data_IF_571951229663
#
_entry.id   IF_571951229663
#
_cell.length_a   1.000
_cell.length_b   1.000
_cell.length_c   1.000
_cell.angle_alpha   90.00
_cell.angle_beta   90.00
_cell.angle_gamma   90.00
#
_symmetry.space_group_name_H-M   'P 1'
#
loop_
_entity.id
_entity.type
_entity.pdbx_description
1 polymer ?
#
# COMPACT_ATOMS: atom_id res chain seq x y z
N UNK A 1 -29.86 -0.64 3.13
CA UNK A 1 -28.12 -0.80 3.38
C UNK A 1 -28.67 -2.50 3.54
N UNK A 2 -29.33 -3.28 2.95
CA UNK A 2 -29.62 -4.85 3.02
C UNK A 2 -29.36 -5.62 1.95
N UNK A 3 -29.07 -5.00 0.59
CA UNK A 3 -28.26 -6.13 -0.64
C UNK A 3 -27.23 -6.14 -0.95
N UNK A 4 -25.99 -6.42 0.23
CA UNK A 4 -25.14 -7.35 -0.33
C UNK A 4 -25.50 -8.57 -0.65
N UNK A 5 -25.18 -9.16 -1.53
CA UNK A 5 -25.56 -10.38 -1.91
C UNK A 5 -24.92 -11.38 -0.78
N UNK A 6 -25.52 -12.26 -0.47
CA UNK A 6 -25.42 -13.57 0.82
C UNK A 6 -24.19 -14.07 0.54
N UNK A 7 -23.58 -14.10 -0.90
CA UNK A 7 -22.42 -14.67 -1.00
C UNK A 7 -21.07 -13.67 -0.80
N UNK A 8 -21.48 -12.62 -0.47
CA UNK A 8 -20.30 -12.09 -0.33
C UNK A 8 -20.39 -11.43 1.23
N UNK A 9 -21.37 -12.05 1.83
CA UNK A 9 -21.39 -12.06 3.31
C UNK A 9 -20.72 -13.76 3.65
N UNK A 10 -20.87 -14.23 3.24
CA UNK A 10 -20.18 -15.80 3.45
C UNK A 10 -18.41 -15.76 2.18
N UNK A 11 -18.40 -14.70 1.91
CA UNK A 11 -16.92 -14.93 1.27
C UNK A 11 -15.83 -14.74 1.95
N UNK A 12 -14.50 -15.40 1.82
CA UNK A 12 -13.27 -15.33 2.51
C UNK A 12 -12.78 -13.76 2.88
N UNK A 13 -13.47 -12.86 2.06
CA UNK A 13 -12.86 -11.45 2.18
C UNK A 13 -13.48 -10.52 2.82
N UNK A 14 -14.69 -11.15 2.92
CA UNK A 14 -15.70 -9.95 4.11
C UNK A 14 -16.26 -10.59 5.34
N UNK A 15 -15.39 -11.98 5.78
CA UNK A 15 -14.99 -12.84 7.38
C UNK A 15 -14.22 -11.53 7.99
N UNK A 16 -14.43 -11.42 9.15
CA UNK A 16 -14.06 -10.38 10.06
C UNK A 16 -12.98 -10.92 10.77
N UNK A 17 -12.84 -12.69 10.41
CA UNK A 17 -11.81 -12.89 11.34
C UNK A 17 -10.39 -12.83 10.63
N UNK A 18 -10.46 -12.53 9.22
CA UNK A 18 -9.32 -12.26 8.33
C UNK A 18 -8.22 -10.64 8.04
N UNK A 19 -8.72 -9.68 9.63
CA UNK A 19 -8.68 -8.29 9.65
C UNK A 19 -7.96 -8.71 11.08
N UNK A 20 -6.78 -8.39 10.94
CA UNK A 20 -5.47 -7.99 12.12
C UNK A 20 -6.57 -6.75 13.16
N UNK A 21 -6.29 -7.33 14.21
CA UNK A 21 -7.00 -5.84 15.24
C UNK A 21 -6.02 -4.68 15.52
N UNK A 22 -4.84 -4.72 14.69
CA UNK A 22 -3.75 -3.51 14.77
C UNK A 22 -4.64 -2.32 13.55
N UNK A 23 -5.40 -2.76 13.12
CA UNK A 23 -6.46 -1.70 12.50
C UNK A 23 -7.93 -1.70 12.66
N UNK A 24 -7.86 -0.70 13.84
CA UNK A 24 -9.10 -0.78 14.20
C UNK A 24 -10.70 0.26 13.24
N UNK A 25 -9.99 0.05 12.06
CA UNK A 25 -11.20 0.96 10.74
C UNK A 25 -12.11 -0.11 10.86
N UNK A 26 -13.38 0.57 10.50
CA UNK A 26 -14.49 -0.09 10.64
C UNK A 26 -14.35 -1.72 9.50
N UNK A 27 -14.46 -3.02 9.61
CA UNK A 27 -14.16 -3.48 8.71
C UNK A 27 -15.19 -3.77 6.59
N UNK A 28 -16.35 -2.68 7.81
CA UNK A 28 -17.29 -2.55 6.45
C UNK A 28 -16.65 -1.94 5.36
N UNK A 29 -15.93 -0.56 5.80
CA UNK A 29 -14.81 0.09 4.58
C UNK A 29 -13.85 -0.44 4.13
N UNK A 30 -13.52 -1.38 4.48
CA UNK A 30 -12.30 -2.50 4.17
C UNK A 30 -12.75 -3.53 2.91
N UNK A 31 -14.42 -3.87 3.13
CA UNK A 31 -14.48 -5.33 2.86
C UNK A 31 -15.37 -4.20 1.37
N UNK A 32 -16.13 -2.85 1.42
CA UNK A 32 -16.63 -2.22 0.33
C UNK A 32 -15.01 -1.68 -0.68
N UNK A 33 -14.05 -1.33 0.02
CA UNK A 33 -13.16 -0.79 -0.89
C UNK A 33 -12.93 -2.17 -1.52
N UNK A 34 -12.51 -3.22 -1.14
CA UNK A 34 -12.33 -4.43 -1.36
C UNK A 34 -13.08 -4.99 -2.80
N UNK A 35 -14.13 -4.74 -2.86
CA UNK A 35 -15.52 -5.03 -3.62
C UNK A 35 -15.07 -4.13 -4.81
N UNK A 36 -15.03 -3.29 -4.35
CA UNK A 36 -14.99 -1.54 -5.34
C UNK A 36 -13.73 -1.76 -6.22
N UNK A 37 -12.99 -2.49 -5.34
CA UNK A 37 -11.53 -2.68 -6.32
C UNK A 37 -12.08 -3.72 -7.07
N UNK A 38 -12.17 -5.08 -7.00
CA UNK A 38 -12.48 -6.07 -7.49
C UNK A 38 -13.26 -5.84 -8.56
N UNK A 39 -14.05 -5.34 -8.55
CA UNK A 39 -15.53 -4.92 -9.65
C UNK A 39 -14.37 -4.02 -11.00
N UNK A 40 -14.06 -2.80 -10.11
CA UNK A 40 -13.17 -1.73 -11.42
C UNK A 40 -11.76 -2.72 -12.61
N UNK A 41 -11.30 -3.61 -11.69
CA UNK A 41 -10.58 -4.48 -12.52
C UNK A 41 -10.29 -5.62 -12.03
N UNK A 42 -11.36 -6.89 -12.66
CA UNK A 42 -11.66 -8.23 -12.30
C UNK A 42 -10.61 -9.00 -13.22
N UNK A 43 -9.95 -8.62 -14.28
CA UNK A 43 -9.89 -9.87 -15.41
C UNK A 43 -8.70 -11.19 -14.13
N UNK A 44 -7.80 -10.59 -13.70
CA UNK A 44 -6.97 -11.76 -13.03
C UNK A 44 -7.98 -13.02 -11.65
N UNK A 45 -8.64 -12.13 -11.12
CA UNK A 45 -9.71 -12.47 -10.27
C UNK A 45 -11.05 -13.55 -10.92
N UNK A 46 -11.08 -13.87 -12.02
CA UNK A 46 -11.63 -14.28 -12.92
C UNK A 46 -11.08 -15.18 -13.29
N UNK A 47 -9.71 -15.27 -13.82
CA UNK A 47 -8.58 -16.22 -14.66
C UNK A 47 -7.82 -16.83 -13.03
N UNK A 48 -7.73 -16.51 -12.05
CA UNK A 48 -7.34 -17.54 -10.94
C UNK A 48 -8.75 -18.21 -10.03
N UNK A 49 -9.69 -18.29 -10.94
CA UNK A 49 -10.95 -18.75 -10.30
C UNK A 49 -11.36 -18.32 -9.07
N UNK A 50 -11.00 -17.06 -8.60
CA UNK A 50 -11.50 -16.69 -6.95
C UNK A 50 -12.33 -15.73 -7.34
N UNK A 51 -13.02 -15.53 -8.40
CA UNK A 51 -14.13 -14.64 -8.52
C UNK A 51 -15.18 -15.27 -9.90
N UNK A 52 -16.10 -15.57 -9.88
CA UNK A 52 -16.71 -16.28 -11.45
C UNK A 52 -17.29 -15.02 -12.08
N UNK A 53 -17.02 -15.23 -13.44
CA UNK A 53 -17.43 -14.11 -14.52
C UNK A 53 -19.12 -13.96 -14.61
N UNK A 54 -19.45 -15.09 -14.07
CA UNK A 54 -20.96 -15.23 -14.17
C UNK A 54 -21.43 -14.35 -13.01
N UNK A 55 -20.98 -14.49 -11.45
CA UNK A 55 -21.69 -13.32 -10.65
C UNK A 55 -20.71 -11.82 -11.06
N UNK A 56 -19.96 -11.55 -11.66
CA UNK A 56 -19.53 -10.16 -11.84
C UNK A 56 -20.56 -9.79 -13.18
N UNK A 57 -21.06 -10.11 -14.20
CA UNK A 57 -22.21 -10.30 -14.50
C UNK A 57 -23.32 -10.07 -14.12
N UNK A 58 -23.98 -11.07 -13.09
CA UNK A 58 -25.19 -10.41 -12.70
C UNK A 58 -25.28 -9.54 -11.48
N UNK A 59 -24.03 -9.03 -11.26
CA UNK A 59 -24.03 -7.81 -9.57
C UNK A 59 -25.05 -6.89 -10.65
N UNK A 60 -25.63 -6.61 -9.36
CA UNK A 60 -26.51 -5.52 -9.54
C UNK A 60 -25.79 -3.93 -10.30
N UNK A 61 -26.53 -3.27 -11.30
CA UNK A 61 -26.11 -2.48 -12.15
C UNK A 61 -25.78 -1.62 -11.34
N UNK A 62 -26.50 -1.07 -10.95
CA UNK A 62 -26.61 0.52 -9.99
C UNK A 62 -25.50 0.11 -9.32
N UNK A 63 -25.52 -0.60 -8.10
CA UNK A 63 -24.34 -0.91 -7.38
C UNK A 63 -23.05 -1.20 -7.96
N UNK A 64 -23.03 -1.83 -8.81
CA UNK A 64 -21.53 -1.62 -9.33
C UNK A 64 -20.72 -0.60 -9.77
N UNK A 65 -21.86 0.30 -10.37
CA UNK A 65 -21.54 1.91 -11.19
C UNK A 65 -21.22 2.41 -9.94
N UNK A 66 -21.94 2.24 -8.83
CA UNK A 66 -21.66 3.15 -7.23
C UNK A 66 -20.24 2.63 -7.14
N UNK A 67 -20.33 1.69 -6.71
CA UNK A 67 -18.62 1.22 -6.38
C UNK A 67 -17.68 1.02 -6.80
N UNK A 68 -17.28 1.03 -8.10
CA UNK A 68 -16.51 1.56 -9.15
C UNK A 68 -16.56 3.20 -9.26
N UNK A 69 -17.58 3.99 -9.17
CA UNK A 69 -17.43 5.14 -9.38
C UNK A 69 -16.55 5.54 -7.98
N UNK A 70 -16.83 4.89 -6.63
CA UNK A 70 -16.61 5.56 -5.41
C UNK A 70 -15.26 4.70 -5.16
N UNK A 71 -14.55 3.96 -6.11
CA UNK A 71 -13.39 3.54 -6.20
C UNK A 71 -12.34 4.47 -6.73
N UNK A 72 -12.81 5.31 -8.01
CA UNK A 72 -11.95 6.39 -8.52
C UNK A 72 -11.97 7.68 -8.12
N UNK A 73 -13.01 7.93 -7.50
CA UNK A 73 -13.69 9.22 -6.61
C UNK A 73 -12.33 9.33 -5.72
N UNK A 74 -12.17 8.27 -4.42
CA UNK A 74 -11.16 7.60 -3.62
C UNK A 74 -9.91 8.04 -4.15
N UNK A 75 -9.48 7.39 -5.54
CA UNK A 75 -8.09 7.52 -5.74
C UNK A 75 -7.72 9.37 -6.17
N UNK A 76 -9.19 9.81 -6.81
CA UNK A 76 -8.79 11.24 -7.44
C UNK A 76 -8.61 11.84 -6.36
N UNK A 77 -9.53 11.37 -4.83
CA UNK A 77 -9.53 12.24 -3.20
C UNK A 77 -7.74 12.33 -2.85
N UNK A 78 -7.49 11.52 -3.18
CA UNK A 78 -6.36 11.13 -2.59
C UNK A 78 -4.74 11.89 -3.55
N UNK A 79 -5.15 11.66 -4.56
CA UNK A 79 -4.24 12.21 -5.10
C UNK A 79 -4.58 13.98 -5.48
N UNK A 80 -5.40 14.58 -5.35
CA UNK A 80 -6.19 15.94 -4.94
C UNK A 80 -5.58 16.09 -3.48
N UNK A 81 -5.66 15.64 -2.41
CA UNK A 81 -4.76 15.91 -1.24
C UNK A 81 -3.81 16.27 -1.45
N UNK A 82 -2.49 15.46 -1.88
CA UNK A 82 -1.50 15.70 -2.10
C UNK A 82 -1.00 16.41 -2.91
N UNK A 83 -1.84 16.86 -4.09
CA UNK A 83 -1.50 17.97 -5.19
C UNK A 83 -1.57 19.76 -4.30
N UNK A 84 -3.23 19.21 -3.28
CA UNK A 84 -2.91 20.12 -2.34
C UNK A 84 -1.67 20.68 -1.50
N UNK A 85 -1.68 19.85 -0.70
CA UNK A 85 -0.52 19.58 0.50
C UNK A 85 0.95 20.04 -0.26
N UNK A 86 1.34 19.82 -1.43
CA UNK A 86 2.13 20.34 -2.49
C UNK A 86 1.87 21.54 -2.75
N UNK A 87 1.07 22.08 -3.24
CA UNK A 87 0.47 23.43 -3.77
C UNK A 87 0.85 24.34 -2.18
N UNK A 88 0.50 24.36 -1.54
CA UNK A 88 0.19 24.79 0.13
C UNK A 88 1.77 25.09 0.05
N UNK A 89 2.84 24.13 0.16
CA UNK A 89 4.28 24.20 0.41
C UNK A 89 4.47 24.89 -0.50
N UNK A 90 4.27 25.06 -1.72
CA UNK A 90 4.80 25.95 -3.06
C UNK A 90 4.69 27.11 -2.44
N UNK A 91 3.41 27.41 -2.00
CA UNK A 91 2.54 28.82 -1.85
C UNK A 91 3.22 29.49 -0.90
N UNK A 92 3.71 28.53 0.11
CA UNK A 92 4.77 29.24 1.52
C UNK A 92 5.99 29.82 1.02
N UNK A 93 6.67 28.51 0.35
CA UNK A 93 8.04 28.71 0.04
C UNK A 93 8.05 30.11 -1.16
N UNK A 94 7.27 30.65 -1.91
CA UNK A 94 6.96 31.69 -2.59
C UNK A 94 6.86 32.96 -1.78
N UNK A 95 6.10 32.71 -0.99
CA UNK A 95 6.05 33.86 -0.19
C UNK A 95 6.95 34.39 1.25
N UNK A 96 8.00 33.96 1.80
CA UNK A 96 9.16 34.01 2.09
C UNK A 96 9.84 34.89 1.97
N UNK A 97 10.04 36.58 2.40
CA UNK A 97 10.90 36.84 1.81
C UNK A 97 12.36 37.36 2.14
N UNK A 98 12.66 36.91 3.15
CA UNK A 98 13.82 37.30 3.96
C UNK A 98 14.81 36.16 4.47
N UNK A 99 14.69 34.97 4.92
CA UNK A 99 15.91 34.04 5.37
C UNK A 99 16.21 32.85 3.87
N UNK A 100 16.92 33.14 3.27
CA UNK A 100 17.67 32.85 2.53
C UNK A 100 18.88 31.75 2.25
N UNK A 101 18.68 30.46 2.74
CA UNK A 101 19.78 29.35 3.39
C UNK A 101 20.79 29.69 1.56
N UNK A 102 22.24 29.00 2.21
CA UNK A 102 23.16 29.27 0.87
C UNK A 102 23.41 27.74 0.92
N UNK A 103 23.15 27.10 -0.67
CA UNK A 103 23.87 25.76 -1.00
C UNK A 103 24.99 25.96 -1.38
N UNK A 104 25.77 25.35 -0.52
CA UNK A 104 27.39 25.77 -1.44
C UNK A 104 28.23 24.16 -2.14
N UNK A 105 28.04 24.62 -3.54
CA UNK A 105 28.40 23.18 -4.42
C UNK A 105 29.79 23.62 -5.31
N UNK A 106 30.89 23.23 -4.19
CA UNK A 106 32.15 23.59 -4.76
C UNK A 106 32.31 25.43 -4.57
N UNK A 107 32.90 26.12 -5.62
CA UNK A 107 32.89 27.69 -5.45
C UNK A 107 31.61 28.38 -5.80
N UNK A 108 30.45 27.69 -6.16
CA UNK A 108 29.34 28.24 -6.42
C UNK A 108 27.96 28.12 -5.14
N UNK A 109 27.54 28.99 -5.36
CA UNK A 109 26.55 29.06 -3.64
C UNK A 109 25.13 29.85 -4.36
N UNK A 110 24.22 29.26 -4.07
CA UNK A 110 22.74 29.05 -4.58
C UNK A 110 22.23 28.93 -3.58
N UNK A 111 21.40 30.32 -3.41
CA UNK A 111 20.29 30.93 -2.06
C UNK A 111 19.50 29.50 -2.90
N UNK A 112 19.06 29.15 -1.67
CA UNK A 112 17.75 28.47 -1.36
C UNK A 112 16.85 28.95 -0.02
N UNK A 113 15.12 28.33 -0.61
CA UNK A 113 14.42 28.36 0.61
C UNK A 113 14.56 27.08 1.41
N UNK A 114 14.71 27.02 2.93
CA UNK A 114 14.31 25.83 3.45
C UNK A 114 13.17 25.23 3.24
N UNK A 115 11.81 25.87 2.80
CA UNK A 115 10.85 24.76 2.31
C UNK A 115 11.04 24.37 0.81
N UNK A 116 11.99 24.66 0.08
CA UNK A 116 12.61 23.96 -1.10
C UNK A 116 13.69 22.05 -0.81
N UNK A 117 14.15 22.30 0.37
CA UNK A 117 14.59 20.82 0.22
C UNK A 117 13.16 19.84 1.12
N UNK A 118 12.63 20.73 2.06
CA UNK A 118 11.48 19.68 2.22
C UNK A 118 10.64 18.93 1.12
N UNK A 119 10.66 19.98 0.32
CA UNK A 119 9.65 19.68 -1.01
C UNK A 119 10.03 18.61 -1.76
N UNK A 120 11.63 19.25 -2.16
CA UNK A 120 12.26 17.97 -2.97
C UNK A 120 12.53 16.39 -2.43
N UNK A 121 13.06 16.81 -0.72
CA UNK A 121 12.59 15.00 -0.26
C UNK A 121 10.92 14.53 -0.30
N UNK A 122 10.00 15.34 -0.30
CA UNK A 122 8.38 14.60 -0.31
C UNK A 122 8.61 14.53 -1.89
N UNK A 123 8.83 15.31 -2.85
CA UNK A 123 8.74 14.50 -3.98
C UNK A 123 9.03 13.10 -4.09
N UNK A 124 10.67 13.20 -4.09
CA UNK A 124 11.60 12.24 -4.00
C UNK A 124 10.95 10.73 -3.14
N UNK A 125 10.17 10.96 -1.62
CA UNK A 125 9.66 9.63 -1.10
C UNK A 125 8.05 9.80 -1.97
N UNK A 126 7.33 10.20 -2.34
CA UNK A 126 6.28 10.13 -3.63
C UNK A 126 6.95 9.38 -4.30
N UNK A 127 7.88 9.50 -5.33
CA UNK A 127 7.99 8.88 -6.22
C UNK A 127 8.58 7.52 -6.03
N UNK A 128 9.47 7.36 -5.02
CA UNK A 128 10.24 6.00 -4.49
C UNK A 128 8.73 5.48 -3.76
N UNK A 129 8.15 6.04 -3.01
CA UNK A 129 6.57 4.99 -2.82
C UNK A 129 6.09 4.52 -4.18
N UNK A 130 5.73 5.10 -5.36
CA UNK A 130 5.45 4.72 -6.42
C UNK A 130 6.03 3.50 -7.49
N UNK A 131 7.52 3.97 -7.13
CA UNK A 131 8.42 2.56 -8.18
C UNK A 131 8.09 1.65 -7.14
N UNK A 132 8.28 1.50 -5.82
CA UNK A 132 8.07 0.60 -4.92
C UNK A 132 6.54 -0.28 -4.99
N UNK A 133 5.41 0.01 -5.13
CA UNK A 133 4.34 -0.02 -5.31
C UNK A 133 4.63 -0.65 -6.91
N UNK A 134 4.68 -0.10 -7.86
CA UNK A 134 4.80 -0.72 -9.36
C UNK A 134 5.78 -1.96 -9.17
N UNK A 135 6.87 -2.23 -8.91
CA UNK A 135 7.77 -3.44 -8.78
C UNK A 135 7.08 -4.21 -7.72
N UNK A 136 6.26 -4.17 -6.26
CA UNK A 136 4.94 -4.93 -6.42
C UNK A 136 4.33 -5.81 -6.57
N UNK A 137 3.48 -4.43 -7.13
CA UNK A 137 2.43 -5.30 -8.88
C UNK A 137 2.82 -6.24 -9.59
N UNK A 138 4.07 -5.71 -9.86
CA UNK A 138 4.75 -6.39 -11.41
C UNK A 138 5.22 -7.69 -10.52
N UNK A 139 5.81 -8.01 -9.41
CA UNK A 139 6.18 -9.10 -9.15
C UNK A 139 5.30 -10.09 -8.00
N UNK A 140 3.74 -9.22 -8.14
CA UNK A 140 2.55 -9.59 -6.86
C UNK A 140 2.51 -11.04 -7.22
N UNK A 141 2.12 -12.16 -8.57
CA UNK A 141 2.19 -12.95 -8.52
C UNK A 141 3.22 -14.06 -8.38
N UNK A 142 4.45 -13.92 -8.36
CA UNK A 142 6.00 -14.46 -7.81
C UNK A 142 5.71 -14.43 -6.47
N UNK A 143 5.87 -14.28 -5.72
CA UNK A 143 5.69 -13.26 -4.52
C UNK A 143 4.65 -13.97 -3.56
N UNK A 144 3.19 -14.05 -3.85
CA UNK A 144 2.24 -14.92 -3.69
C UNK A 144 2.26 -16.91 -4.10
N UNK A 145 2.82 -16.95 -4.98
CA UNK A 145 3.16 -18.43 -5.39
C UNK A 145 4.35 -18.92 -4.19
N UNK A 146 5.39 -17.96 -4.42
CA UNK A 146 6.50 -18.57 -3.40
C UNK A 146 5.92 -18.43 -2.19
N UNK A 147 5.41 -17.08 -1.28
CA UNK A 147 4.85 -17.83 -0.03
C UNK A 147 3.94 -18.53 0.28
N UNK A 148 3.00 -19.06 -0.50
CA UNK A 148 2.04 -20.31 -0.63
C UNK A 148 2.89 -21.48 -0.71
N UNK A 149 3.87 -21.41 -1.03
CA UNK A 149 4.66 -22.72 -0.69
C UNK A 149 6.05 -22.58 0.01
N UNK A 150 6.26 -21.39 0.54
CA UNK A 150 7.39 -21.48 1.78
C UNK A 150 7.09 -21.65 3.27
N UNK A 151 5.46 -20.27 3.20
CA UNK A 151 4.96 -19.91 3.96
C UNK A 151 3.88 -20.31 4.36
N UNK A 152 3.29 -21.66 3.92
CA UNK A 152 1.50 -22.34 3.78
C UNK A 152 1.15 -22.33 5.44
N UNK A 153 1.68 -22.47 6.23
CA UNK A 153 1.83 -22.89 7.22
C UNK A 153 1.96 -21.45 8.69
N UNK A 154 2.11 -20.44 7.90
CA UNK A 154 2.20 -19.25 8.64
C UNK A 154 1.26 -18.72 8.92
N UNK A 155 0.68 -18.28 9.97
CA UNK A 155 -0.78 -17.82 10.53
C UNK A 155 -0.59 -16.51 10.14
N UNK A 156 0.09 -15.76 10.00
CA UNK A 156 0.00 -14.41 9.55
C UNK A 156 -0.17 -14.43 8.22
N UNK A 157 0.21 -14.97 7.07
CA UNK A 157 -0.08 -15.80 5.97
C UNK A 157 -1.30 -15.84 5.90
N UNK A 158 -1.77 -17.14 6.46
CA UNK A 158 -3.10 -17.79 6.14
C UNK A 158 -4.99 -16.35 6.70
N UNK A 159 -4.00 -15.83 8.04
CA UNK A 159 -4.99 -14.71 8.26
C UNK A 159 -4.80 -13.87 7.11
N UNK A 160 -3.95 -13.53 6.39
CA UNK A 160 -3.73 -12.59 5.02
C UNK A 160 -4.07 -12.56 3.75
N UNK A 161 -4.37 -14.08 3.52
CA UNK A 161 -4.64 -14.88 2.25
C UNK A 161 -6.02 -14.22 1.29
N UNK A 162 -6.89 -13.53 2.13
CA UNK A 162 -7.94 -12.60 1.53
C UNK A 162 -7.42 -11.81 0.92
N UNK A 163 -6.30 -11.11 0.99
CA UNK A 163 -5.73 -9.90 0.15
C UNK A 163 -5.24 -10.53 -1.32
N UNK A 164 -4.96 -11.40 -1.00
CA UNK A 164 -4.67 -12.29 -2.46
C UNK A 164 -5.71 -12.20 -3.62
N UNK A 165 -6.78 -12.36 -3.50
CA UNK A 165 -7.90 -12.05 -3.79
C UNK A 165 -8.43 -10.90 -3.98
N UNK A 166 -8.33 -10.10 -3.54
CA UNK A 166 -8.75 -8.61 -3.26
C UNK A 166 -7.98 -8.04 -5.20
N UNK A 167 -8.71 -6.30 -5.39
CA UNK A 167 -8.02 -5.64 -6.16
C UNK A 167 -6.40 -5.60 -6.47
N UNK A 168 -5.73 -5.12 -7.30
CA UNK A 168 -4.72 -4.87 -7.13
C UNK A 168 -3.72 -4.22 -6.52
N UNK A 169 -4.50 -3.51 -5.58
CA UNK A 169 -3.85 -2.52 -4.48
C UNK A 169 -4.03 -3.67 -2.89
N UNK A 170 -4.65 -4.79 -2.97
CA UNK A 170 -4.62 -5.36 -2.17
C UNK A 170 -3.40 -6.92 -2.04
N UNK A 171 -3.19 -7.25 -3.79
CA UNK A 171 -2.17 -7.69 -3.96
C UNK A 171 -0.71 -7.06 -3.46
N UNK A 172 -0.81 -5.76 -3.91
CA UNK A 172 0.49 -4.91 -3.50
C UNK A 172 0.39 -5.20 -1.73
N UNK A 173 -0.40 -4.64 -1.06
CA UNK A 173 -0.59 -4.88 0.41
C UNK A 173 -0.07 -6.58 0.98
N UNK A 174 -0.58 -7.27 0.36
CA UNK A 174 -0.13 -8.39 0.20
C UNK A 174 1.73 -8.74 0.25
N UNK A 175 2.10 -8.57 -0.35
CA UNK A 175 3.35 -8.09 -1.21
C UNK A 175 3.99 -7.23 -0.06
N UNK A 176 3.58 -6.14 0.34
CA UNK A 176 3.89 -5.89 1.58
C UNK A 176 4.09 -6.53 2.87
N UNK A 177 3.04 -7.15 3.15
CA UNK A 177 2.82 -7.67 4.23
C UNK A 177 4.22 -9.43 4.66
N UNK A 178 4.03 -9.70 3.29
CA UNK A 178 5.48 -10.70 2.95
C UNK A 178 6.60 -10.35 3.33
N UNK A 179 7.10 -9.24 2.68
CA UNK A 179 8.22 -7.88 2.99
C UNK A 179 8.45 -7.97 4.32
N UNK A 180 7.13 -7.31 5.20
CA UNK A 180 7.43 -7.30 6.77
C UNK A 180 7.76 -8.36 7.28
N UNK A 181 6.84 -9.53 7.08
CA UNK A 181 7.20 -10.92 7.40
C UNK A 181 8.65 -11.63 7.89
N UNK A 182 8.99 -11.05 6.08
CA UNK A 182 10.58 -11.69 5.97
C UNK A 182 11.49 -10.73 6.94
N UNK A 183 11.90 -9.38 6.34
CA UNK A 183 12.28 -8.45 6.84
C UNK A 183 12.81 -8.95 8.82
N UNK A 184 11.30 -8.83 9.12
CA UNK A 184 11.09 -8.82 10.79
C UNK A 184 10.97 -10.06 11.12
N UNK A 185 11.45 -11.24 10.21
CA UNK A 185 10.86 -12.85 10.97
C UNK A 185 11.53 -12.83 12.54
N UNK A 186 12.57 -12.63 12.61
CA UNK A 186 13.10 -12.48 14.60
C UNK A 186 11.94 -12.58 15.12
N UNK A 187 11.04 -10.82 14.93
CA UNK A 187 9.98 -10.86 16.25
C UNK A 187 8.95 -12.30 15.70
N UNK A 188 8.26 -12.54 14.30
CA UNK A 188 7.32 -13.39 14.28
C UNK A 188 7.61 -14.51 14.76
N UNK A 189 8.89 -15.15 14.52
CA UNK A 189 9.32 -16.26 15.46
C UNK A 189 9.79 -16.03 16.46
N UNK A 190 9.62 -15.35 17.17
CA UNK A 190 9.53 -15.20 19.17
C UNK A 190 7.95 -15.00 19.13
N UNK A 191 6.90 -14.83 18.78
CA UNK A 191 5.91 -14.69 18.95
C UNK A 191 5.02 -16.08 18.28
N UNK A 192 5.70 -17.01 17.81
CA UNK A 192 5.14 -18.11 17.64
C UNK A 192 4.22 -18.18 15.88
N UNK A 193 4.14 -17.18 15.69
CA UNK A 193 3.49 -16.34 14.03
C UNK A 193 4.13 -17.34 12.57
N UNK A 194 5.31 -17.42 12.69
CA UNK A 194 6.58 -17.57 12.14
C UNK A 194 7.34 -19.09 12.46
N UNK A 195 7.49 -19.99 11.33
CA UNK A 195 8.51 -21.19 11.74
C UNK A 195 10.12 -20.51 11.05
N UNK A 196 11.11 -20.95 11.78
CA UNK A 196 12.17 -20.74 11.35
C UNK A 196 12.38 -21.37 10.00
N UNK A 197 12.46 -22.35 9.75
CA UNK A 197 12.84 -23.25 9.03
C UNK A 197 12.06 -22.88 7.68
N UNK A 198 11.06 -21.89 7.88
CA UNK A 198 9.70 -21.79 6.49
C UNK A 198 10.80 -20.33 6.12
N UNK A 199 11.34 -19.47 6.90
CA UNK A 199 12.26 -18.02 6.22
C UNK A 199 13.80 -18.83 6.33
N UNK A 200 13.82 -20.06 6.69
CA UNK A 200 15.49 -20.08 6.07
C UNK A 200 15.40 -21.17 4.34
N UNK A 201 13.94 -21.68 4.33
CA UNK A 201 14.07 -22.24 2.93
C UNK A 201 13.55 -21.18 1.62
N UNK A 202 13.20 -19.80 2.04
CA UNK A 202 12.58 -18.82 0.93
C UNK A 202 13.61 -18.51 0.50
N UNK A 203 13.05 -18.14 -0.90
CA UNK A 203 14.27 -17.81 -2.00
C UNK A 203 15.30 -16.62 -1.45
N UNK A 204 16.77 -16.92 -2.03
CA UNK A 204 17.48 -15.99 -1.24
C UNK A 204 16.92 -14.70 -2.16
N UNK A 205 17.00 -14.56 -3.32
CA UNK A 205 17.07 -13.91 -4.15
C UNK A 205 15.86 -12.73 -4.38
N UNK A 206 13.96 -13.66 -4.04
CA UNK A 206 13.13 -12.54 -3.70
C UNK A 206 13.21 -12.23 -1.99
N UNK A 207 13.99 -12.89 -1.28
CA UNK A 207 14.34 -12.39 -0.49
C UNK A 207 15.46 -10.94 0.29
N UNK A 208 15.62 -10.68 -0.64
CA UNK A 208 16.89 -9.62 -0.47
C UNK A 208 15.64 -8.60 -1.58
N UNK A 209 14.96 -8.76 -2.67
CA UNK A 209 14.29 -7.64 -2.99
C UNK A 209 12.97 -7.17 -1.80
N UNK A 210 12.31 -8.32 -1.50
CA UNK A 210 11.65 -7.85 -0.46
C UNK A 210 12.47 -7.16 0.55
N UNK A 211 13.27 -7.24 1.33
CA UNK A 211 13.85 -6.35 2.16
C UNK A 211 14.42 -5.35 1.83
N UNK A 212 14.69 -4.81 0.59
CA UNK A 212 15.08 -3.93 -0.07
C UNK A 212 13.88 -2.83 -0.28
N UNK A 213 12.77 -3.63 -0.61
CA UNK A 213 11.55 -2.96 -1.30
C UNK A 213 10.45 -2.50 0.13
N UNK A 214 10.97 -3.29 1.39
CA UNK A 214 10.45 -2.70 2.82
C UNK A 214 11.11 -1.57 3.40
N UNK A 215 12.18 -1.63 3.33
CA UNK A 215 13.54 -0.72 4.03
C UNK A 215 13.51 0.80 3.05
N UNK A 216 13.08 0.61 1.93
CA UNK A 216 12.68 1.70 1.07
C UNK A 216 11.30 2.46 1.02
N UNK A 217 10.46 1.62 1.13
CA UNK A 217 8.99 2.19 1.68
C UNK A 217 8.88 2.55 2.70
N UNK A 218 9.72 1.73 3.81
CA UNK A 218 10.02 2.60 5.24
C UNK A 218 10.44 3.89 5.46
N UNK A 219 11.77 3.91 4.44
CA UNK A 219 12.43 5.10 4.75
C UNK A 219 11.49 6.52 3.61
N UNK A 220 10.85 5.89 3.00
CA UNK A 220 9.86 6.83 2.30
C UNK A 220 8.56 7.42 3.17
N UNK A 221 8.24 6.78 3.69
CA UNK A 221 6.53 6.94 4.68
C UNK A 221 7.27 7.69 5.85
N UNK A 222 8.60 7.83 6.29
CA UNK A 222 9.65 8.28 7.31
C UNK A 222 9.93 9.70 6.86
N UNK A 223 10.47 9.52 5.34
CA UNK A 223 10.54 10.70 4.66
C UNK A 223 9.37 11.70 4.56
N UNK A 224 8.47 11.69 4.25
CA UNK A 224 7.14 12.24 4.22
C UNK A 224 6.89 12.87 5.19
N UNK A 225 6.81 11.69 6.57
CA UNK A 225 6.55 12.35 8.12
C UNK A 225 7.50 13.38 8.51
N UNK A 226 8.78 13.02 8.24
CA UNK A 226 9.87 14.42 8.18
C UNK A 226 10.04 15.24 7.88
N UNK A 227 9.24 15.44 6.70
CA UNK A 227 9.17 16.82 5.33
C UNK A 227 7.44 17.70 6.10
N UNK A 228 6.71 17.04 6.59
CA UNK A 228 5.67 17.13 7.12
C UNK A 228 6.02 17.84 8.60
N UNK A 229 7.02 17.36 8.96
CA UNK A 229 7.72 18.02 10.64
C UNK A 229 8.08 18.84 10.71
N UNK A 230 8.96 19.05 9.54
CA UNK A 230 9.98 20.22 8.67
C UNK A 230 9.54 21.30 8.33
N UNK A 231 8.76 21.50 7.89
CA UNK A 231 7.22 22.31 7.23
C UNK A 231 6.96 23.30 8.73
N UNK A 232 6.33 22.35 9.58
CA UNK A 232 5.34 23.22 11.02
C UNK A 232 6.57 23.51 11.69
N UNK A 233 7.69 23.87 11.83
CA UNK A 233 8.85 23.85 12.47
C UNK A 233 9.05 25.03 11.94
N UNK A 234 9.16 25.34 10.49
CA UNK A 234 9.72 26.86 10.26
C UNK A 234 8.51 27.66 9.88
N UNK A 235 7.40 27.33 10.40
CA UNK A 235 5.82 28.47 10.89
C UNK A 235 5.79 28.79 12.07
#
# INVERSE_FOLDING_TARGET
MSDIPEYFINHPLTKRDGYSPLFNFSWKYWAIQSISGMLAHPTFLVETGALSADNIKNFPSDLKKLLILTHHLKLFYLVNITLIAVTLQLLEAVRYPGNLNELKFGDFSYPYTPYLTALLLEIVCIVSIFIVGVMYKKSASLIIQTSNHHLSNCTAIITRQSMIHSAEFGRILFCVCVATLITHSTFFIKTGTLHAADVKSFPTSLKAKLIIGHYLLLASFAGLAFSIIALKLLD
#
